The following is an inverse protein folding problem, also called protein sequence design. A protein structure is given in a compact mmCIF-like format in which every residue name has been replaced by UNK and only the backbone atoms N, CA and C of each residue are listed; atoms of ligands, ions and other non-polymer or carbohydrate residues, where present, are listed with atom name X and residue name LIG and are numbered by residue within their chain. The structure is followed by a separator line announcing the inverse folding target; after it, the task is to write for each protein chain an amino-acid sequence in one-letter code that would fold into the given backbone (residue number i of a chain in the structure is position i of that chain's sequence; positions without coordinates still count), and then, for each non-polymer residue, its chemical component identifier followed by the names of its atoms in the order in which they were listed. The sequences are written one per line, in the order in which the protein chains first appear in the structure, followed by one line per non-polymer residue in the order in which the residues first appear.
data_IF_777011836361
#
_entry.id   IF_777011836361
#
_cell.length_a   1.000
_cell.length_b   1.000
_cell.length_c   1.000
_cell.angle_alpha   90.00
_cell.angle_beta   90.00
_cell.angle_gamma   90.00
#
_symmetry.space_group_name_H-M   'P 1'
#
loop_
_entity.id
_entity.type
_entity.pdbx_description
1 polymer ?
#
# COMPACT_ATOMS: atom_id res chain seq x y z
N UNK A 1 -19.32 19.56 -45.34
CA UNK A 1 -18.02 19.32 -43.49
C UNK A 1 -18.52 20.37 -42.98
N UNK A 2 -18.97 19.66 -41.56
CA UNK A 2 -19.55 20.68 -40.47
C UNK A 2 -18.58 20.87 -39.47
N UNK A 3 -18.37 22.46 -40.17
CA UNK A 3 -17.19 22.96 -38.99
C UNK A 3 -17.64 22.77 -37.23
N UNK A 4 -16.41 22.43 -36.55
CA UNK A 4 -16.58 22.30 -35.42
C UNK A 4 -17.21 23.11 -34.52
N UNK A 5 -16.78 24.43 -35.29
CA UNK A 5 -17.37 25.51 -34.42
C UNK A 5 -18.88 25.79 -34.10
N UNK A 6 -19.38 25.40 -34.96
CA UNK A 6 -21.18 25.65 -34.60
C UNK A 6 -21.23 24.40 -33.85
N UNK A 7 -20.80 23.79 -33.37
CA UNK A 7 -21.77 22.57 -32.40
C UNK A 7 -20.70 22.08 -30.40
N UNK A 8 -20.84 22.71 -29.85
CA UNK A 8 -19.98 23.59 -28.46
C UNK A 8 -20.12 21.80 -27.46
N UNK A 9 -20.78 21.34 -27.94
CA UNK A 9 -21.16 19.52 -27.40
C UNK A 9 -19.76 18.70 -27.98
N UNK A 10 -19.80 18.95 -29.44
CA UNK A 10 -19.05 18.14 -30.24
C UNK A 10 -17.23 18.85 -29.94
N UNK A 11 -17.06 19.95 -29.98
CA UNK A 11 -15.74 20.35 -29.33
C UNK A 11 -15.13 20.06 -28.15
N UNK A 12 -16.23 20.21 -26.84
CA UNK A 12 -15.77 19.30 -25.41
C UNK A 12 -15.29 18.47 -25.24
N UNK A 13 -15.43 17.05 -26.21
CA UNK A 13 -15.63 15.63 -26.70
C UNK A 13 -13.65 16.16 -27.03
N UNK A 14 -13.47 16.95 -27.33
CA UNK A 14 -11.92 17.54 -27.73
C UNK A 14 -10.71 17.86 -26.45
N UNK A 15 -11.56 18.50 -25.83
CA UNK A 15 -11.22 19.50 -24.87
C UNK A 15 -11.14 21.01 -25.26
N UNK A 16 -11.46 20.73 -26.29
CA UNK A 16 -11.29 22.22 -26.84
C UNK A 16 -12.63 23.67 -26.56
N UNK A 17 -12.46 24.33 -25.74
CA UNK A 17 -13.15 25.46 -25.48
C UNK A 17 -13.56 26.20 -26.78
N UNK A 18 -14.87 26.38 -27.04
CA UNK A 18 -15.50 27.42 -28.04
C UNK A 18 -15.84 28.66 -27.49
N UNK A 19 -14.86 29.59 -28.15
CA UNK A 19 -14.83 31.24 -27.70
C UNK A 19 -15.96 31.72 -28.66
N UNK A 20 -16.86 32.33 -28.36
CA UNK A 20 -17.81 32.98 -29.01
C UNK A 20 -17.51 34.16 -30.04
N UNK A 21 -17.99 34.62 -31.43
CA UNK A 21 -17.97 34.98 -32.16
C UNK A 21 -17.43 36.37 -31.41
N UNK A 22 -18.40 36.79 -30.68
CA UNK A 22 -18.93 38.49 -30.03
C UNK A 22 -17.52 38.47 -28.84
N UNK A 23 -16.81 37.39 -28.78
CA UNK A 23 -15.48 37.09 -27.72
C UNK A 23 -13.67 37.73 -28.20
N UNK A 24 -14.25 38.42 -30.06
CA UNK A 24 -12.91 38.41 -30.35
C UNK A 24 -12.02 39.35 -30.59
N UNK A 25 -12.92 40.72 -29.77
CA UNK A 25 -12.53 41.79 -29.49
C UNK A 25 -11.97 42.14 -28.41
N UNK A 26 -12.11 41.46 -27.11
CA UNK A 26 -11.29 41.79 -25.94
C UNK A 26 -10.38 41.45 -25.92
N UNK A 27 -9.68 42.32 -25.48
CA UNK A 27 -7.79 42.12 -24.78
C UNK A 27 -7.45 40.82 -23.72
N UNK A 28 -6.63 40.33 -24.39
CA UNK A 28 -6.12 38.64 -23.90
C UNK A 28 -4.85 39.20 -23.13
N UNK A 29 -4.77 38.53 -21.83
CA UNK A 29 -5.87 37.40 -21.50
C UNK A 29 -7.08 37.92 -20.78
N UNK A 30 -7.79 37.32 -20.37
CA UNK A 30 -9.17 37.50 -20.07
C UNK A 30 -8.74 38.22 -18.51
N UNK A 31 -9.79 38.94 -17.81
CA UNK A 31 -10.04 39.16 -16.98
C UNK A 31 -10.03 38.27 -16.14
N UNK A 32 -9.56 38.23 -14.81
CA UNK A 32 -9.30 37.08 -14.02
C UNK A 32 -11.05 36.47 -13.10
N UNK A 33 -11.57 36.27 -13.82
CA UNK A 33 -12.99 35.61 -13.23
C UNK A 33 -12.99 35.53 -11.93
N UNK A 34 -13.24 36.50 -10.79
CA UNK A 34 -13.61 36.47 -9.68
C UNK A 34 -14.75 35.41 -9.71
N UNK A 35 -14.44 34.61 -8.89
CA UNK A 35 -14.90 33.54 -8.84
C UNK A 35 -15.67 33.61 -7.44
N UNK A 36 -16.66 34.65 -7.00
CA UNK A 36 -17.08 34.23 -5.77
C UNK A 36 -17.64 33.28 -5.32
N UNK A 37 -16.60 32.55 -4.76
CA UNK A 37 -16.65 31.60 -4.09
C UNK A 37 -17.01 31.79 -2.44
N UNK A 38 -18.35 32.28 -2.46
CA UNK A 38 -18.76 32.07 -1.51
C UNK A 38 -18.41 30.99 -0.29
N UNK A 39 -18.30 31.71 0.81
CA UNK A 39 -17.40 30.78 1.65
C UNK A 39 -18.32 29.76 2.43
N UNK A 40 -19.84 29.72 1.70
CA UNK A 40 -20.23 28.81 2.43
C UNK A 40 -20.51 27.75 1.65
N UNK A 41 -19.92 26.54 1.52
CA UNK A 41 -20.18 25.18 0.75
C UNK A 41 -21.37 25.61 0.30
N UNK A 42 -21.66 24.86 -1.77
CA UNK A 42 -22.64 25.00 -2.20
C UNK A 42 -23.51 23.65 -1.10
N UNK A 43 -25.38 23.96 -1.25
CA UNK A 43 -26.03 22.74 -0.35
C UNK A 43 -25.57 21.50 -0.97
N UNK A 44 -25.22 21.22 -2.57
CA UNK A 44 -25.11 20.08 -3.34
C UNK A 44 -23.50 19.65 -1.79
N UNK A 45 -22.38 20.24 -2.32
CA UNK A 45 -21.34 19.88 -1.64
C UNK A 45 -21.69 19.27 -0.12
N UNK A 46 -22.06 20.03 0.50
CA UNK A 46 -22.96 19.61 1.87
C UNK A 46 -23.41 18.16 2.00
N UNK A 47 -24.62 18.42 1.36
CA UNK A 47 -25.19 16.87 0.84
C UNK A 47 -24.17 15.69 0.80
N UNK A 48 -22.76 15.64 -0.24
CA UNK A 48 -22.30 15.03 -0.58
C UNK A 48 -21.21 14.97 0.80
N UNK A 49 -20.66 15.45 1.29
CA UNK A 49 -19.81 15.52 3.16
C UNK A 49 -20.99 14.61 4.25
N UNK A 50 -22.04 14.98 3.71
CA UNK A 50 -23.01 14.15 4.53
C UNK A 50 -23.21 12.67 4.51
N UNK A 51 -23.61 12.31 3.11
CA UNK A 51 -23.54 11.01 2.33
C UNK A 51 -22.34 10.28 2.73
N UNK A 52 -21.39 10.72 2.21
CA UNK A 52 -19.98 10.36 2.53
C UNK A 52 -19.60 10.20 3.85
N UNK A 53 -19.84 10.69 4.76
CA UNK A 53 -20.01 10.73 6.98
C UNK A 53 -20.66 9.36 7.09
N UNK A 54 -22.18 9.73 6.01
CA UNK A 54 -22.87 8.58 6.72
C UNK A 54 -22.58 6.97 6.06
N UNK A 55 -21.49 6.64 4.75
CA UNK A 55 -21.14 5.37 4.36
C UNK A 55 -19.92 5.12 4.97
N UNK A 56 -19.20 6.22 5.62
CA UNK A 56 -18.27 5.92 6.20
C UNK A 56 -18.15 5.18 7.96
N UNK A 57 -19.71 5.22 8.40
CA UNK A 57 -20.13 5.39 9.71
C UNK A 57 -20.85 3.77 9.56
N UNK A 58 -21.28 3.27 8.13
CA UNK A 58 -22.35 2.22 7.83
C UNK A 58 -20.58 1.20 7.71
N UNK A 59 -19.88 1.88 7.09
CA UNK A 59 -18.27 0.94 6.92
C UNK A 59 -17.94 0.95 8.25
N UNK A 60 -17.77 1.74 8.77
CA UNK A 60 -17.22 1.14 10.27
C UNK A 60 -18.29 0.22 11.28
N UNK A 61 -19.75 0.33 11.31
CA UNK A 61 -20.69 -0.92 12.35
C UNK A 61 -20.10 -1.64 11.54
N UNK A 62 -19.88 -2.61 9.65
CA UNK A 62 -19.89 -3.82 9.60
C UNK A 62 -18.33 -4.22 9.84
N UNK A 63 -17.34 -2.93 9.73
CA UNK A 63 -15.95 -3.65 10.45
C UNK A 63 -16.13 -3.78 11.58
N UNK A 64 -16.99 -3.24 12.83
CA UNK A 64 -17.07 -3.58 14.04
C UNK A 64 -17.88 -4.96 14.31
N UNK A 65 -19.28 -5.15 13.67
CA UNK A 65 -20.24 -6.46 13.25
C UNK A 65 -18.78 -7.92 13.02
N UNK A 66 -17.75 -7.51 12.32
CA UNK A 66 -17.15 -8.60 11.77
C UNK A 66 -16.14 -8.92 13.38
N UNK A 67 -15.46 -7.70 13.63
CA UNK A 67 -14.85 -8.18 14.98
C UNK A 67 -15.96 -8.43 15.72
N UNK A 68 -16.80 -8.16 15.96
CA UNK A 68 -17.65 -9.29 17.21
C UNK A 68 -18.18 -10.51 16.91
N UNK A 69 -18.25 -10.62 15.57
CA UNK A 69 -18.41 -12.25 15.46
C UNK A 69 -17.40 -13.09 15.10
N UNK A 70 -16.04 -12.30 14.90
CA UNK A 70 -14.26 -12.97 15.34
C UNK A 70 -14.16 -13.37 16.75
N UNK A 71 -14.54 -12.37 17.69
CA UNK A 71 -14.14 -12.30 19.10
C UNK A 71 -15.70 -13.09 19.48
N UNK A 72 -16.54 -13.61 19.05
CA UNK A 72 -17.55 -14.70 19.43
C UNK A 72 -17.36 -16.07 19.05
N UNK A 73 -16.80 -15.90 17.79
CA UNK A 73 -16.03 -17.42 17.16
C UNK A 73 -14.84 -17.89 18.29
N UNK A 74 -13.69 -17.04 18.84
CA UNK A 74 -12.97 -17.34 19.52
C UNK A 74 -13.35 -17.39 20.99
N UNK A 75 -14.32 -16.94 21.71
CA UNK A 75 -14.25 -17.60 22.66
C UNK A 75 -15.37 -18.94 22.59
N UNK A 76 -15.93 -19.42 21.74
CA UNK A 76 -17.10 -20.08 21.76
C UNK A 76 -15.89 -21.45 21.17
N UNK A 77 -14.95 -21.08 20.39
CA UNK A 77 -14.19 -22.24 20.33
C UNK A 77 -12.99 -22.52 21.44
N UNK A 78 -12.28 -21.43 22.58
CA UNK A 78 -12.18 -21.34 23.26
C UNK A 78 -12.45 -22.49 24.70
N UNK A 79 -14.02 -22.36 25.09
CA UNK A 79 -14.86 -23.17 25.10
C UNK A 79 -14.98 -24.78 25.40
N UNK A 80 -15.25 -24.86 23.77
CA UNK A 80 -14.95 -26.19 23.64
C UNK A 80 -13.27 -26.93 23.56
N UNK A 81 -12.66 -26.35 23.51
CA UNK A 81 -11.08 -26.69 23.57
C UNK A 81 -10.79 -26.70 25.13
N UNK A 82 -11.18 -25.90 26.17
CA UNK A 82 -10.94 -25.76 27.73
C UNK A 82 -11.87 -27.34 27.85
N UNK A 83 -13.22 -27.79 27.64
CA UNK A 83 -14.08 -28.85 27.82
C UNK A 83 -13.45 -30.26 27.58
N UNK A 84 -12.52 -30.06 26.14
CA UNK A 84 -11.87 -31.35 25.53
C UNK A 84 -10.69 -31.56 26.51
N UNK A 85 -10.00 -30.22 26.82
CA UNK A 85 -8.94 -30.77 27.40
C UNK A 85 -9.18 -30.83 29.22
N UNK A 86 -10.39 -30.66 29.54
CA UNK A 86 -10.83 -31.25 30.55
C UNK A 86 -11.18 -32.38 30.83
N UNK A 87 -11.60 -32.87 30.07
CA UNK A 87 -12.05 -34.23 29.23
C UNK A 87 -10.87 -35.39 29.29
N UNK A 88 -10.13 -34.50 28.32
CA UNK A 88 -8.38 -35.35 28.05
C UNK A 88 -7.75 -35.35 29.42
N UNK A 89 -7.72 -34.50 30.58
CA UNK A 89 -7.10 -34.36 31.92
C UNK A 89 -7.92 -35.25 32.72
N UNK A 90 -8.85 -35.59 32.81
CA UNK A 90 -9.93 -36.53 33.54
C UNK A 90 -9.63 -37.88 33.07
N UNK A 91 -9.52 -38.08 32.09
CA UNK A 91 -9.16 -39.38 31.61
C UNK A 91 -7.29 -39.81 31.99
N UNK A 92 -6.30 -38.65 31.60
CA UNK A 92 -4.93 -38.45 32.76
C UNK A 92 -5.34 -38.87 33.65
N UNK A 93 -6.03 -37.93 34.34
CA UNK A 93 -5.86 -38.41 36.28
C UNK A 93 -6.86 -40.05 36.15
N UNK A 94 -7.24 -40.75 35.43
CA UNK A 94 -7.98 -41.56 35.91
C UNK A 94 -6.55 -43.01 35.24
N UNK A 95 -5.84 -42.34 34.51
CA UNK A 95 -4.99 -43.31 34.39
C UNK A 95 -3.43 -43.23 35.55
N UNK A 96 -3.65 -41.79 35.70
CA UNK A 96 -2.70 -41.64 36.78
C UNK A 96 -2.85 -42.11 38.58
N UNK A 97 -3.97 -42.60 38.57
CA UNK A 97 -4.17 -43.77 39.53
C UNK A 97 -3.07 -45.02 40.11
N UNK A 98 -2.31 -45.68 39.13
CA UNK A 98 -1.86 -46.41 38.86
C UNK A 98 0.28 -46.28 38.79
N UNK A 99 0.51 -44.76 38.85
CA UNK A 99 1.91 -44.94 38.62
C UNK A 99 2.64 -43.79 39.80
N UNK A 100 2.47 -43.92 40.99
CA UNK A 100 2.93 -42.91 42.04
C UNK A 100 3.94 -44.07 41.94
N UNK A 101 5.69 -43.61 41.68
CA UNK A 101 6.78 -43.69 42.17
C UNK A 101 8.39 -43.28 41.31
N UNK A 102 8.77 -42.16 42.28
CA UNK A 102 10.17 -41.58 41.79
C UNK A 102 9.98 -40.47 40.83
N UNK A 103 10.52 -39.24 41.77
CA UNK A 103 11.72 -39.01 41.05
C UNK A 103 11.84 -36.77 40.76
N UNK A 104 11.91 -36.57 41.93
CA UNK A 104 11.75 -34.83 41.71
C UNK A 104 13.45 -34.66 41.43
N UNK A 105 13.68 -33.81 40.45
CA UNK A 105 15.42 -33.04 40.57
C UNK A 105 14.80 -31.58 39.87
N UNK A 106 15.37 -30.40 40.48
CA UNK A 106 15.60 -29.07 40.54
C UNK A 106 16.29 -28.76 39.61
N UNK A 107 15.38 -27.49 38.68
CA UNK A 107 15.68 -26.21 38.43
C UNK A 107 17.51 -25.70 38.86
N UNK A 108 18.04 -24.94 37.61
CA UNK A 108 18.02 -23.47 38.35
C UNK A 108 17.61 -22.35 36.97
N UNK A 109 16.66 -21.37 37.80
CA UNK A 109 16.35 -20.30 36.76
C UNK A 109 17.27 -18.95 37.10
N UNK A 110 17.79 -18.52 35.80
CA UNK A 110 18.94 -17.22 35.72
C UNK A 110 18.27 -16.25 34.71
N UNK A 111 17.93 -15.15 35.13
CA UNK A 111 17.36 -13.87 34.38
C UNK A 111 18.44 -13.46 33.35
N UNK A 112 18.17 -12.63 32.18
CA UNK A 112 18.17 -11.19 31.69
C UNK A 112 19.66 -11.57 30.66
N UNK A 113 19.51 -11.68 29.50
CA UNK A 113 20.55 -11.11 28.19
C UNK A 113 19.74 -11.76 26.95
N UNK A 114 19.56 -10.98 25.89
CA UNK A 114 19.24 -11.42 24.39
C UNK A 114 17.69 -11.12 24.11
N UNK A 115 16.93 -10.32 24.21
CA UNK A 115 15.76 -9.57 23.28
C UNK A 115 15.77 -9.64 21.69
N UNK A 116 17.00 -9.90 20.98
CA UNK A 116 17.42 -9.84 19.97
C UNK A 116 17.43 -10.97 19.41
N UNK A 117 17.82 -12.34 19.92
CA UNK A 117 18.09 -13.54 19.31
C UNK A 117 16.86 -14.87 19.77
N UNK A 118 16.20 -14.72 20.75
CA UNK A 118 15.43 -15.88 21.41
C UNK A 118 14.23 -15.84 20.17
N UNK A 119 13.55 -15.05 19.48
CA UNK A 119 12.72 -14.67 18.50
C UNK A 119 13.38 -15.80 17.58
N UNK A 120 14.56 -15.57 17.10
CA UNK A 120 15.17 -16.67 16.26
C UNK A 120 15.55 -18.09 16.45
N UNK A 121 15.35 -18.39 17.62
CA UNK A 121 15.92 -19.67 18.22
C UNK A 121 14.33 -20.22 18.24
N UNK A 122 13.26 -19.69 18.51
CA UNK A 122 11.75 -20.00 18.66
C UNK A 122 11.62 -20.16 17.43
N UNK A 123 11.95 -19.99 16.36
CA UNK A 123 11.75 -20.87 15.27
C UNK A 123 12.00 -22.22 14.66
N UNK A 124 13.20 -22.20 15.41
CA UNK A 124 14.50 -23.91 15.01
C UNK A 124 13.28 -24.44 15.89
N UNK A 125 12.44 -24.73 16.56
CA UNK A 125 11.86 -25.27 17.97
C UNK A 125 10.20 -25.44 17.46
N UNK A 126 9.57 -25.35 16.25
CA UNK A 126 8.75 -25.26 16.29
C UNK A 126 7.69 -26.54 15.58
N UNK A 127 6.86 -27.66 15.93
CA UNK A 127 6.58 -28.97 14.91
C UNK A 127 6.08 -28.21 13.46
N UNK A 128 6.20 -29.62 12.36
CA UNK A 128 5.27 -29.09 11.93
C UNK A 128 3.99 -29.06 11.47
N UNK A 129 2.89 -29.30 12.70
CA UNK A 129 1.91 -28.77 12.68
C UNK A 129 1.55 -27.16 13.02
N UNK A 130 2.84 -26.44 13.58
CA UNK A 130 3.03 -25.13 13.99
C UNK A 130 3.37 -24.81 12.68
N UNK A 131 4.14 -24.79 11.97
CA UNK A 131 4.70 -24.49 10.75
C UNK A 131 3.59 -24.29 9.53
N UNK A 132 2.97 -25.63 9.71
CA UNK A 132 1.42 -26.25 8.72
C UNK A 132 0.64 -24.79 8.57
N UNK A 133 -0.22 -24.48 10.66
CA UNK A 133 -0.76 -23.69 10.49
C UNK A 133 -0.70 -22.33 10.71
N UNK A 134 0.95 -21.94 10.71
CA UNK A 134 1.15 -20.35 10.57
C UNK A 134 1.19 -20.48 8.74
N UNK A 135 1.48 -21.43 8.10
CA UNK A 135 1.70 -21.19 6.82
C UNK A 135 -0.47 -21.04 6.14
N UNK A 136 -1.10 -21.87 6.64
CA UNK A 136 -2.17 -21.44 5.85
C UNK A 136 -2.90 -20.11 6.59
N UNK A 137 -2.27 -19.66 7.95
CA UNK A 137 -2.81 -18.33 7.98
C UNK A 137 -2.27 -17.26 7.27
N UNK A 138 -0.84 -17.50 6.74
CA UNK A 138 -0.54 -16.86 5.84
C UNK A 138 -1.05 -16.54 4.63
N UNK A 139 -1.36 -17.73 3.90
CA UNK A 139 -2.35 -18.32 2.83
C UNK A 139 -3.48 -17.56 2.52
N UNK A 140 -4.39 -17.71 4.31
CA UNK A 140 -5.80 -17.19 3.98
C UNK A 140 -5.53 -15.31 3.85
N UNK A 141 -4.45 -14.99 4.89
CA UNK A 141 -4.24 -13.06 4.72
C UNK A 141 -4.19 -12.79 3.60
N UNK A 142 -3.10 -13.75 2.82
CA UNK A 142 -2.95 -13.51 1.25
C UNK A 142 -4.08 -13.20 0.44
N UNK A 143 -5.17 -14.33 0.61
CA UNK A 143 -6.51 -14.06 -0.05
C UNK A 143 -7.15 -13.65 0.15
N UNK A 144 -6.96 -13.24 1.73
CA UNK A 144 -8.38 -11.97 2.08
C UNK A 144 -7.66 -10.40 1.40
N UNK A 145 -6.14 -10.24 1.39
CA UNK A 145 -5.86 -9.07 0.81
C UNK A 145 -6.09 -8.97 -0.38
N UNK A 146 -5.81 -9.84 -1.29
CA UNK A 146 -6.17 -10.30 -3.03
C UNK A 146 -7.78 -9.87 -3.01
N UNK A 147 -8.84 -10.36 -2.33
CA UNK A 147 -9.78 -10.46 -2.07
C UNK A 147 -10.42 -8.57 -1.96
N UNK A 148 -9.69 -8.30 -1.30
CA UNK A 148 -9.97 -7.00 -0.90
C UNK A 148 -9.41 -5.48 -1.91
N UNK A 149 -8.33 -6.46 -2.60
CA UNK A 149 -7.84 -5.50 -3.97
C UNK A 149 -9.01 -4.72 -4.73
N UNK A 150 -8.64 -3.14 -5.28
CA UNK A 150 -9.61 -2.66 -6.20
C UNK A 150 -9.88 -3.63 -7.37
N UNK A 151 -10.90 -3.22 -8.12
CA UNK A 151 -11.01 -4.11 -9.37
C UNK A 151 -10.33 -3.42 -10.33
N UNK A 152 -10.14 -1.96 -10.59
CA UNK A 152 -9.54 -1.47 -11.19
C UNK A 152 -7.82 -2.26 -10.98
N UNK A 153 -7.18 -2.16 -10.28
CA UNK A 153 -5.91 -2.63 -10.27
C UNK A 153 -5.95 -4.22 -10.51
N UNK A 154 -6.70 -4.86 -10.33
CA UNK A 154 -7.19 -6.34 -10.52
C UNK A 154 -7.03 -6.32 -12.44
N UNK A 155 -7.95 -5.50 -12.98
CA UNK A 155 -7.72 -5.58 -14.31
C UNK A 155 -6.61 -4.74 -15.05
N UNK A 156 -5.92 -4.15 -14.35
CA UNK A 156 -4.53 -3.74 -14.52
C UNK A 156 -3.46 -4.60 -14.43
N UNK A 157 -3.52 -5.50 -13.68
CA UNK A 157 -2.70 -6.73 -13.52
C UNK A 157 -2.71 -7.73 -14.44
N UNK A 158 -4.51 -8.43 -14.87
CA UNK A 158 -4.62 -8.79 -15.82
C UNK A 158 -4.13 -8.27 -17.33
N UNK A 159 -4.27 -7.36 -17.56
CA UNK A 159 -4.09 -7.02 -18.94
C UNK A 159 -2.72 -6.66 -18.95
N UNK A 160 -1.77 -6.51 -17.96
CA UNK A 160 -0.01 -6.09 -17.79
C UNK A 160 0.40 -7.81 -17.88
N UNK A 161 -0.18 -9.23 -17.25
CA UNK A 161 -0.01 -10.26 -17.93
C UNK A 161 -0.58 -10.32 -19.34
N UNK A 162 -1.27 -10.58 -19.80
CA UNK A 162 -2.02 -10.95 -21.41
C UNK A 162 -0.50 -10.11 -21.66
N UNK A 163 -0.34 -9.08 -22.17
CA UNK A 163 -0.01 -8.00 -22.90
C UNK A 163 1.76 -8.84 -22.80
N UNK A 164 2.44 -9.34 -21.96
CA UNK A 164 3.36 -9.83 -21.19
C UNK A 164 3.44 -11.57 -21.76
N UNK A 165 2.48 -11.73 -21.90
CA UNK A 165 2.33 -13.46 -22.25
C UNK A 165 2.24 -13.69 -23.32
N UNK A 166 2.39 -12.62 -24.64
CA UNK A 166 2.18 -13.32 -25.48
C UNK A 166 3.09 -13.88 -26.81
N UNK A 167 4.63 -14.25 -25.63
CA UNK A 167 5.69 -14.82 -25.92
C UNK A 167 5.31 -16.61 -25.98
N UNK A 168 4.94 -16.78 -24.73
CA UNK A 168 4.41 -17.62 -24.10
C UNK A 168 2.68 -18.16 -23.43
N UNK A 169 1.51 -17.96 -24.26
CA UNK A 169 0.56 -17.93 -24.05
C UNK A 169 0.42 -18.83 -22.76
N UNK A 170 -0.18 -18.49 -21.81
CA UNK A 170 -0.66 -18.89 -20.78
C UNK A 170 0.62 -18.72 -19.48
N UNK A 171 1.48 -18.50 -19.59
CA UNK A 171 2.52 -18.16 -18.40
C UNK A 171 3.49 -16.95 -19.05
N UNK A 172 4.06 -16.57 -17.73
CA UNK A 172 5.36 -15.55 -18.23
C UNK A 172 6.35 -15.85 -17.67
N UNK A 173 7.71 -16.38 -18.59
CA UNK A 173 8.89 -16.59 -18.61
C UNK A 173 9.79 -15.28 -17.69
N UNK A 174 10.96 -15.59 -17.25
CA UNK A 174 11.67 -15.02 -15.90
C UNK A 174 11.58 -13.10 -16.75
N UNK A 175 12.02 -13.02 -18.13
CA UNK A 175 12.35 -12.17 -18.43
C UNK A 175 10.77 -11.57 -18.61
N UNK A 176 9.57 -12.05 -19.42
CA UNK A 176 8.51 -11.39 -19.33
C UNK A 176 8.12 -10.92 -18.02
N UNK A 177 8.19 -11.96 -16.81
CA UNK A 177 7.81 -11.36 -15.58
C UNK A 177 8.40 -9.94 -14.65
N UNK A 178 9.68 -9.66 -15.35
CA UNK A 178 10.18 -8.53 -15.04
C UNK A 178 9.97 -7.39 -15.57
N UNK A 179 9.44 -7.49 -17.04
CA UNK A 179 8.53 -6.21 -17.46
C UNK A 179 7.22 -6.10 -17.21
N UNK A 180 6.20 -7.42 -17.14
CA UNK A 180 5.22 -6.99 -16.09
C UNK A 180 5.24 -6.52 -14.80
N UNK A 181 6.11 -6.52 -13.94
CA UNK A 181 6.51 -5.79 -12.89
C UNK A 181 7.26 -4.80 -13.23
N UNK A 182 7.48 -4.77 -13.92
CA UNK A 182 8.55 -2.86 -14.13
C UNK A 182 7.05 -2.49 -14.68
N UNK A 183 6.00 -3.04 -15.51
CA UNK A 183 4.72 -2.02 -15.88
C UNK A 183 3.94 -1.89 -14.85
N UNK A 184 3.78 -2.38 -13.29
CA UNK A 184 3.10 -1.98 -12.67
C UNK A 184 3.66 -1.47 -11.77
N UNK A 185 4.74 -0.93 -11.96
CA UNK A 185 5.62 -0.29 -10.58
C UNK A 185 6.63 -0.96 -9.36
N UNK A 186 6.56 -2.55 -9.81
CA UNK A 186 7.64 -2.90 -8.87
C UNK A 186 8.63 -3.43 -9.15
N UNK A 187 9.04 -2.72 -9.76
CA UNK A 187 10.84 -3.41 -10.80
C UNK A 187 11.37 -2.96 -9.23
N UNK A 188 12.50 -3.69 -9.16
CA UNK A 188 13.47 -3.88 -7.73
C UNK A 188 14.31 -3.02 -8.53
N UNK A 189 14.91 -2.06 -7.70
CA UNK A 189 16.02 -0.75 -8.13
C UNK A 189 17.09 -1.64 -7.00
N UNK A 190 16.85 -1.85 -5.71
CA UNK A 190 18.01 -2.20 -4.57
C UNK A 190 17.97 -3.31 -4.55
N UNK A 191 19.50 -3.66 -3.92
CA UNK A 191 19.86 -5.67 -3.81
C UNK A 191 18.74 -6.23 -2.44
N UNK A 192 18.14 -5.43 -1.54
CA UNK A 192 17.19 -5.59 -0.62
C UNK A 192 15.77 -5.95 -1.43
N UNK A 193 15.64 -4.87 -2.33
CA UNK A 193 13.72 -5.23 -2.99
C UNK A 193 14.57 -6.46 -3.74
N UNK A 194 16.02 -7.14 -4.62
CA UNK A 194 15.37 -8.40 -5.21
C UNK A 194 15.53 -9.34 -4.28
N UNK A 195 15.88 -9.21 -3.14
CA UNK A 195 16.09 -10.10 -1.92
C UNK A 195 14.47 -10.50 -1.44
N UNK A 196 13.84 -9.46 -1.40
CA UNK A 196 11.99 -9.64 -0.73
C UNK A 196 11.31 -10.13 -1.72
N UNK A 197 11.26 -9.96 -2.97
CA UNK A 197 10.56 -9.97 -4.43
C UNK A 197 11.11 -11.91 -4.39
N UNK A 198 12.34 -12.33 -4.00
CA UNK A 198 12.57 -13.62 -4.15
C UNK A 198 12.10 -14.10 -3.03
N UNK A 199 12.34 -13.51 -1.74
CA UNK A 199 11.29 -14.40 -1.07
C UNK A 199 10.01 -14.66 -1.12
N UNK A 200 8.86 -13.28 -1.66
CA UNK A 200 7.78 -13.28 -2.46
C UNK A 200 7.56 -14.60 -3.25
N UNK A 201 8.09 -14.77 -4.54
CA UNK A 201 8.64 -15.55 -5.23
C UNK A 201 8.69 -16.86 -4.93
N UNK A 202 9.29 -17.61 -3.82
CA UNK A 202 8.92 -18.44 -3.12
C UNK A 202 7.97 -19.02 -2.06
N UNK A 203 7.51 -18.12 -1.42
CA UNK A 203 5.97 -18.08 -0.86
C UNK A 203 4.88 -18.36 -1.87
N UNK A 204 4.93 -17.66 -2.83
CA UNK A 204 3.97 -18.42 -3.56
C UNK A 204 3.85 -19.45 -4.34
N UNK A 205 5.30 -19.69 -5.08
CA UNK A 205 5.30 -20.97 -5.44
C UNK A 205 4.82 -22.14 -4.72
N UNK A 206 5.33 -21.54 -3.09
CA UNK A 206 5.04 -22.99 -2.46
C UNK A 206 3.59 -22.70 -2.13
N UNK A 207 2.89 -21.68 -2.22
CA UNK A 207 1.96 -21.64 -1.89
C UNK A 207 0.65 -22.22 -2.94
N UNK A 208 1.17 -21.98 -4.37
CA UNK A 208 -0.11 -22.20 -5.29
C UNK A 208 0.45 -23.38 -5.92
N UNK A 209 1.78 -24.12 -5.90
CA UNK A 209 2.19 -25.31 -6.38
C UNK A 209 2.26 -26.42 -5.58
N UNK A 210 1.25 -27.44 -5.69
CA UNK A 210 1.35 -28.59 -4.89
C UNK A 210 2.15 -29.46 -5.58
N UNK A 211 2.08 -30.86 -5.22
CA UNK A 211 3.06 -31.76 -6.49
C UNK A 211 2.04 -32.15 -6.94
N UNK A 212 1.00 -32.71 -6.70
CA UNK A 212 -0.29 -32.67 -7.83
C UNK A 212 -1.01 -31.39 -8.89
N UNK A 213 -0.21 -30.63 -8.54
CA UNK A 213 -1.15 -29.69 -9.46
C UNK A 213 -0.48 -29.19 -10.43
N UNK A 214 1.39 -29.74 -10.34
CA UNK A 214 2.67 -29.58 -11.39
C UNK A 214 2.57 -30.17 -11.96
N UNK A 215 1.90 -31.26 -12.01
CA UNK A 215 1.91 -32.42 -12.69
C UNK A 215 0.52 -32.46 -13.95
N UNK A 216 -0.25 -31.38 -13.10
CA UNK A 216 -1.54 -31.02 -13.95
C UNK A 216 -1.64 -30.38 -15.05
N UNK A 217 -0.69 -29.16 -15.02
CA UNK A 217 -0.46 -28.06 -15.80
C UNK A 217 0.58 -28.19 -16.93
N UNK A 218 2.00 -29.12 -16.48
CA UNK A 218 2.75 -29.25 -17.45
C UNK A 218 3.62 -27.80 -17.26
N UNK A 219 3.47 -27.18 -16.41
CA UNK A 219 4.47 -25.75 -16.14
C UNK A 219 5.59 -25.94 -15.43
N UNK A 220 6.90 -26.11 -15.62
CA UNK A 220 7.96 -26.34 -14.54
C UNK A 220 7.86 -25.21 -14.27
N UNK A 221 8.58 -25.40 -12.62
CA UNK A 221 8.94 -24.08 -11.66
C UNK A 221 9.84 -23.30 -11.71
N UNK A 222 9.30 -22.17 -12.01
CA UNK A 222 10.26 -21.22 -12.59
C UNK A 222 11.70 -20.71 -11.59
N UNK A 223 11.48 -21.27 -10.55
CA UNK A 223 12.59 -20.86 -9.51
C UNK A 223 13.65 -22.19 -9.63
N UNK A 224 13.32 -23.26 -9.92
CA UNK A 224 14.37 -24.23 -10.49
C UNK A 224 14.84 -24.76 -12.14
N UNK A 225 13.65 -24.45 -12.66
CA UNK A 225 13.83 -24.73 -13.98
C UNK A 225 14.08 -23.32 -14.95
N UNK A 226 14.83 -23.27 -15.92
CA UNK A 226 15.22 -22.43 -17.00
C UNK A 226 13.99 -22.04 -17.47
N UNK A 227 13.50 -23.09 -17.66
CA UNK A 227 11.91 -23.32 -19.22
C UNK A 227 10.80 -23.28 -17.96
N UNK A 228 10.89 -23.08 -16.84
CA UNK A 228 9.48 -22.35 -15.98
C UNK A 228 8.88 -21.27 -16.02
N UNK A 229 7.59 -21.17 -16.03
CA UNK A 229 6.83 -20.49 -16.10
C UNK A 229 5.92 -19.82 -15.16
N UNK A 230 5.46 -18.59 -15.35
CA UNK A 230 4.78 -17.87 -14.12
C UNK A 230 3.03 -17.63 -14.09
N UNK A 231 2.43 -18.65 -13.82
CA UNK A 231 1.23 -18.55 -14.29
C UNK A 231 0.41 -17.34 -13.92
N UNK A 232 -0.71 -16.79 -14.38
CA UNK A 232 -1.37 -15.76 -13.72
C UNK A 232 -1.74 -15.48 -12.15
N UNK A 233 -2.16 -16.32 -11.95
CA UNK A 233 -2.76 -16.19 -10.21
C UNK A 233 -1.53 -16.53 -9.56
N UNK A 234 -0.22 -16.79 -9.79
CA UNK A 234 1.29 -16.89 -9.12
C UNK A 234 1.66 -15.19 -9.14
N UNK A 235 1.25 -14.43 -10.40
CA UNK A 235 1.65 -13.10 -10.63
C UNK A 235 1.36 -12.23 -10.47
N UNK A 236 -0.10 -12.49 -10.10
CA UNK A 236 -1.45 -11.55 -9.39
C UNK A 236 -0.95 -11.80 -7.81
N UNK A 237 -0.52 -12.82 -7.62
CA UNK A 237 -0.56 -13.16 -5.72
C UNK A 237 1.06 -12.33 -5.62
N UNK A 238 2.32 -12.68 -6.09
CA UNK A 238 3.24 -11.56 -6.19
C UNK A 238 3.30 -10.07 -6.44
N UNK A 239 2.63 -9.74 -7.37
CA UNK A 239 2.22 -8.66 -7.52
C UNK A 239 1.46 -7.73 -6.42
N UNK A 240 0.53 -8.31 -5.79
CA UNK A 240 -0.47 -7.82 -5.05
C UNK A 240 0.54 -7.81 -3.43
N UNK A 241 1.11 -8.96 -3.35
CA UNK A 241 2.09 -8.93 -2.17
C UNK A 241 3.14 -7.71 -2.16
N UNK A 242 4.18 -7.78 -2.99
CA UNK A 242 4.61 -6.88 -3.37
C UNK A 242 4.58 -5.40 -2.87
N UNK A 243 2.73 -5.27 -3.53
CA UNK A 243 2.09 -3.92 -3.53
C UNK A 243 1.86 -3.89 -1.58
N UNK A 244 1.43 -4.58 -1.41
CA UNK A 244 1.48 -4.63 0.40
C UNK A 244 2.70 -4.18 0.85
N UNK A 245 3.83 -4.93 0.67
CA UNK A 245 5.15 -4.52 1.18
C UNK A 245 5.74 -3.33 1.14
N UNK A 246 5.59 -2.47 0.16
CA UNK A 246 6.13 -1.16 -0.66
C UNK A 246 5.07 -0.50 0.27
N UNK A 247 3.33 -0.54 0.75
CA UNK A 247 2.55 0.23 1.70
C UNK A 247 3.02 -0.18 2.78
N UNK A 248 3.25 -1.19 3.54
CA UNK A 248 4.12 -0.97 4.67
C UNK A 248 5.12 -0.51 4.92
N UNK A 249 6.02 -0.52 3.89
CA UNK A 249 7.69 0.01 4.36
C UNK A 249 7.18 1.83 4.52
N UNK A 250 5.95 1.66 3.19
CA UNK A 250 5.97 3.21 3.22
C UNK A 250 5.12 3.74 4.73
N UNK A 251 4.35 3.04 5.18
CA UNK A 251 3.48 3.50 6.54
C UNK A 251 4.46 3.73 7.27
N UNK A 252 5.71 2.90 7.16
CA UNK A 252 6.43 2.73 8.30
C UNK A 252 7.33 3.64 8.26
N UNK A 253 7.82 4.12 7.67
CA UNK A 253 8.43 5.37 6.82
C UNK A 253 7.48 6.95 7.10
N UNK A 254 6.63 6.79 6.70
CA UNK A 254 5.68 8.07 7.29
C UNK A 254 5.38 7.82 8.73
N UNK A 255 5.32 6.76 9.24
CA UNK A 255 4.98 7.27 10.81
C UNK A 255 6.64 7.82 11.74
N UNK A 256 7.82 7.28 11.10
CA UNK A 256 8.84 7.41 11.44
C UNK A 256 9.10 8.78 11.11
N UNK A 257 8.73 9.44 10.20
CA UNK A 257 8.41 11.02 9.93
C UNK A 257 7.76 11.80 10.62
N UNK A 258 6.56 11.33 11.38
CA UNK A 258 5.07 11.49 11.61
C UNK A 258 6.16 12.15 13.47
N UNK A 259 6.66 10.58 13.83
CA UNK A 259 7.71 10.80 15.02
C UNK A 259 8.42 11.57 14.64
N UNK A 260 9.40 11.86 14.16
CA UNK A 260 10.29 13.06 14.26
C UNK A 260 9.88 14.06 14.05
N UNK A 261 8.52 14.57 12.97
CA UNK A 261 8.33 15.89 13.69
C UNK A 261 7.33 16.20 14.24
N UNK A 262 6.83 15.40 15.17
CA UNK A 262 5.76 15.46 16.38
C UNK A 262 3.97 15.29 15.74
N UNK A 263 4.10 15.33 14.83
CA UNK A 263 2.95 15.68 14.10
C UNK A 263 2.05 14.16 13.95
N UNK A 264 0.64 14.25 14.01
CA UNK A 264 -0.29 12.93 13.18
C UNK A 264 -0.12 12.71 12.03
N UNK A 265 0.14 11.24 11.77
CA UNK A 265 0.40 10.35 10.49
C UNK A 265 -0.60 10.96 9.38
N UNK A 266 -1.44 11.34 9.77
CA UNK A 266 -2.62 11.28 8.86
C UNK A 266 -2.00 12.97 8.29
N UNK A 267 -1.42 13.26 8.76
CA UNK A 267 -0.74 14.95 7.99
C UNK A 267 0.48 14.48 7.28
N UNK A 268 1.12 13.65 7.86
CA UNK A 268 1.84 13.22 7.05
C UNK A 268 1.70 12.15 5.28
N UNK A 269 0.69 11.47 5.61
CA UNK A 269 -0.28 10.86 4.73
C UNK A 269 -0.92 11.93 3.34
N UNK A 270 -1.48 13.31 3.95
CA UNK A 270 -2.20 14.41 3.02
C UNK A 270 -1.30 14.74 2.40
N UNK A 271 0.53 15.41 3.23
CA UNK A 271 1.24 15.87 2.46
C UNK A 271 2.06 15.28 2.02
N UNK A 272 2.41 13.83 1.55
CA UNK A 272 2.41 13.30 0.64
C UNK A 272 1.87 13.03 -0.62
N UNK A 273 0.33 12.65 -0.35
CA UNK A 273 -0.70 12.66 -1.20
C UNK A 273 -0.60 13.99 -2.49
N UNK A 274 -0.43 15.16 -1.50
CA UNK A 274 -0.35 16.20 -2.14
C UNK A 274 1.02 16.68 -2.75
N UNK A 275 1.95 15.86 -2.47
CA UNK A 275 3.39 15.95 -2.81
C UNK A 275 3.14 15.41 -4.44
N UNK A 276 2.77 13.48 -4.17
CA UNK A 276 2.87 13.18 -5.37
C UNK A 276 2.00 13.69 -6.35
N UNK A 277 1.02 14.62 -6.21
CA UNK A 277 0.14 14.81 -7.74
C UNK A 277 0.47 15.82 -8.10
N UNK A 278 2.08 16.37 -7.51
CA UNK A 278 2.50 17.87 -7.72
C UNK A 278 3.67 17.24 -8.43
N UNK A 279 4.22 16.27 -8.27
CA UNK A 279 5.52 15.79 -8.69
C UNK A 279 6.00 15.52 -9.88
N UNK A 280 4.61 15.05 -10.60
CA UNK A 280 4.55 15.64 -11.98
C UNK A 280 5.44 16.53 -12.69
N UNK A 281 5.52 17.46 -11.82
CA UNK A 281 5.94 19.03 -12.02
C UNK A 281 7.48 18.43 -11.44
N UNK A 282 8.26 19.17 -12.56
CA UNK A 282 9.96 18.86 -11.43
C UNK A 282 10.28 19.80 -10.82
N UNK A 283 9.23 21.49 -10.75
CA UNK A 283 9.10 22.21 -10.09
C UNK A 283 7.79 22.42 -9.19
N UNK A 284 8.22 22.58 -7.81
CA UNK A 284 6.73 23.19 -7.48
C UNK A 284 6.90 24.54 -7.57
N UNK A 285 5.47 25.40 -7.58
CA UNK A 285 5.61 26.43 -7.73
C UNK A 285 5.21 26.77 -6.40
N UNK A 286 5.48 28.14 -5.65
CA UNK A 286 5.08 28.76 -4.36
C UNK A 286 3.77 28.45 -4.59
N UNK A 287 2.84 29.08 -5.09
CA UNK A 287 1.39 28.82 -4.85
C UNK A 287 1.20 27.58 -4.95
N UNK A 288 1.32 26.92 -5.31
CA UNK A 288 0.99 25.15 -4.92
C UNK A 288 1.87 25.29 -3.68
N UNK A 289 2.67 24.89 -3.10
CA UNK A 289 3.06 24.78 -1.69
C UNK A 289 2.33 25.49 -0.77
N UNK A 290 2.14 26.89 -1.27
CA UNK A 290 1.16 27.71 -0.26
C UNK A 290 -0.49 27.15 -0.25
N UNK A 291 -0.81 26.46 -1.22
CA UNK A 291 -2.20 25.46 -1.26
C UNK A 291 -2.35 24.54 -0.39
N UNK A 292 -0.21 23.72 -0.94
CA UNK A 292 -0.74 22.80 0.39
C UNK A 292 -0.56 23.26 2.12
N UNK A 293 0.26 24.40 2.43
CA UNK A 293 -0.09 24.94 3.83
C UNK A 293 -1.24 25.25 3.42
N UNK A 294 -1.94 25.77 2.94
CA UNK A 294 -3.42 26.18 3.09
C UNK A 294 -4.32 25.04 3.72
N UNK A 295 -4.13 23.52 2.97
CA UNK A 295 -4.94 22.84 3.25
C UNK A 295 -4.45 21.60 4.56
N UNK A 296 -3.81 21.92 4.99
CA UNK A 296 -3.53 21.36 6.38
C UNK A 296 -3.05 22.49 7.34
N UNK A 297 -3.46 23.53 6.87
CA UNK A 297 -4.17 24.38 8.00
C UNK A 297 -3.16 25.63 8.70
N UNK A 298 -2.36 25.93 7.52
CA UNK A 298 -1.14 27.11 7.63
C UNK A 298 -1.99 27.96 6.70
N UNK A 299 -2.75 28.82 6.69
CA UNK A 299 -3.18 30.01 5.67
C UNK A 299 -1.81 31.03 5.83
N UNK A 300 -2.20 31.28 4.65
CA UNK A 300 -0.69 32.79 4.59
C UNK A 300 0.45 32.80 5.68
N UNK A 301 1.68 31.87 5.53
CA UNK A 301 2.32 31.87 6.55
C UNK A 301 3.10 33.24 6.54
N UNK A 302 3.94 33.82 6.94
CA UNK A 302 4.27 35.08 6.98
C UNK A 302 5.86 34.28 5.87
N UNK A 303 6.40 35.77 4.69
CA UNK A 303 7.25 35.12 3.64
C UNK A 303 8.80 35.13 4.32
N UNK A 304 9.12 35.86 6.08
CA UNK A 304 9.97 35.39 6.32
C UNK A 304 10.30 33.71 7.16
N UNK A 305 8.89 33.30 7.30
CA UNK A 305 9.22 31.86 8.08
C UNK A 305 9.07 30.61 6.92
N UNK A 306 8.33 31.15 5.67
CA UNK A 306 8.28 30.81 4.33
C UNK A 306 9.64 30.78 3.60
N UNK A 307 10.50 31.51 3.73
CA UNK A 307 11.98 31.75 3.62
C UNK A 307 12.84 30.44 4.58
N UNK A 308 12.50 30.68 5.61
CA UNK A 308 13.01 30.00 6.54
C UNK A 308 12.67 28.45 6.06
N UNK A 309 11.32 27.82 6.14
CA UNK A 309 11.28 26.24 5.50
C UNK A 309 11.61 26.21 4.27
N UNK A 310 11.63 27.18 3.46
CA UNK A 310 12.31 26.68 2.49
C UNK A 310 13.62 26.87 1.67
N UNK A 311 14.42 27.22 3.27
CA UNK A 311 15.59 27.49 3.31
C UNK A 311 16.42 28.44 2.40
N UNK A 312 15.91 29.93 2.37
CA UNK A 312 15.93 30.39 1.55
C UNK A 312 16.69 31.94 2.23
N UNK A 313 18.23 32.25 1.19
CA UNK A 313 18.63 33.66 1.99
C UNK A 313 17.82 34.15 2.57
N UNK A 314 18.59 35.53 3.73
CA UNK A 314 17.48 36.36 3.82
C UNK A 314 17.66 37.56 2.73
N UNK A 315 16.18 38.20 2.27
CA UNK A 315 15.74 38.76 1.44
C UNK A 315 15.41 38.74 0.45
N UNK A 316 15.62 36.88 0.27
CA UNK A 316 15.05 36.55 -1.15
C UNK A 316 13.68 37.04 -0.98
N UNK A 317 12.74 37.82 -2.44
CA UNK A 317 11.53 37.88 -2.35
C UNK A 317 10.77 37.04 -2.96
N UNK A 318 9.99 36.55 -2.05
CA UNK A 318 8.77 35.08 -2.59
C UNK A 318 8.06 35.30 -3.66
N UNK A 319 8.50 35.61 -5.25
CA UNK A 319 7.04 35.80 -5.93
C UNK A 319 6.31 34.64 -5.78
N UNK A 320 5.00 34.77 -5.88
CA UNK A 320 3.58 33.76 -5.96
C UNK A 320 4.15 32.59 -7.57
N UNK A 321 5.33 33.09 -8.09
CA UNK A 321 5.58 31.99 -9.36
C UNK A 321 7.02 31.60 -9.38
N UNK A 322 7.56 32.13 -8.10
CA UNK A 322 8.52 30.53 -8.26
C UNK A 322 8.68 29.82 -7.84
N UNK A 323 9.86 29.28 -8.79
CA UNK A 323 9.90 27.74 -8.55
C UNK A 323 10.51 27.31 -7.77
N UNK A 324 10.14 26.56 -6.75
CA UNK A 324 10.87 25.50 -6.13
C UNK A 324 11.46 24.71 -6.90
N UNK A 325 12.69 24.23 -7.10
CA UNK A 325 13.38 23.11 -7.41
C UNK A 325 13.24 21.78 -6.04
N UNK A 326 12.44 20.88 -6.27
CA UNK A 326 12.67 19.78 -5.49
C UNK A 326 14.10 19.50 -5.45
N UNK A 327 14.33 19.27 -3.98
CA UNK A 327 15.56 18.50 -3.79
C UNK A 327 15.95 17.28 -4.66
N UNK A 328 16.83 17.36 -5.94
CA UNK A 328 17.16 15.87 -5.98
C UNK A 328 17.46 14.86 -5.07
N UNK A 329 16.61 14.24 -5.09
CA UNK A 329 17.10 12.55 -4.42
C UNK A 329 18.52 12.62 -4.50
N UNK A 330 18.62 11.66 -3.46
CA UNK A 330 20.49 11.21 -2.97
C UNK A 330 21.07 11.45 -4.22
N UNK A 331 21.57 11.89 -4.44
CA UNK A 331 23.05 11.71 -5.36
C UNK A 331 23.47 10.18 -5.56
N UNK A 332 24.42 9.67 -6.47
CA UNK A 332 24.68 8.04 -6.30
C UNK A 332 25.66 7.25 -4.78
N UNK A 333 26.44 8.98 -4.54
CA UNK A 333 27.12 8.82 -3.53
C UNK A 333 26.50 9.09 -2.15
N UNK A 334 25.06 8.80 -2.24
CA UNK A 334 23.98 9.02 -0.46
C UNK A 334 23.92 10.68 -0.12
N UNK A 335 24.50 11.25 -1.03
CA UNK A 335 24.86 12.88 -0.39
C UNK A 335 23.08 13.54 -0.75
N UNK A 336 22.65 14.27 -0.06
CA UNK A 336 21.39 15.12 -0.19
C UNK A 336 21.79 16.77 -1.04
N UNK A 337 21.92 16.61 -2.20
CA UNK A 337 22.36 18.20 -2.53
C UNK A 337 20.88 19.18 -2.61
N UNK A 338 21.23 19.67 -1.13
CA UNK A 338 19.99 21.27 -1.61
C UNK A 338 20.51 22.27 -2.40
N UNK A 339 19.56 22.48 -3.48
CA UNK A 339 19.33 23.22 -4.49
C UNK A 339 19.73 24.70 -3.89
#
# INVERSE_FOLDING_TARGET
MCHVQDDPNRAARFGLTVVPSWWQNKPWPPPPVVCHFSSKPSQWAMALRAKNEERRRKEEEARQRILERRQSRQFSKGKTELEERRAQQAELLSGLGSAVHRGSQSVPTGPAARKGQAAHMRRQSRTPADAAEEHLQDVMEHATKLALMNQQTKEQFLLCFEKHSETTPGYLNSQALLKALAEVGLRPTTFREKQQIKEVQQMVIHSYRTEESLEAQGVKNPLTEKRGGWLYEEFFAMAATCQELVRDEQIEADQALANQNECELAVVGDLRQVYEESRSQETLILKDFLAILTKIGIPHPPDKELAALLSLPPGSELGRFRKITFARGPTPDGRWQCA
#
